data_IF_562053683216
#
_entry.id   IF_562053683216
#
_cell.length_a   1.000
_cell.length_b   1.000
_cell.length_c   1.000
_cell.angle_alpha   90.00
_cell.angle_beta   90.00
_cell.angle_gamma   90.00
#
_symmetry.space_group_name_H-M   'P 1'
#
loop_
_entity.id
_entity.type
_entity.pdbx_description
1 polymer ?
#
# COMPACT_ATOMS: atom_id res chain seq x y z
N UNK A 1 19.36 -24.71 -24.07
CA UNK A 1 19.57 -23.24 -23.78
C UNK A 1 18.41 -22.34 -24.12
N UNK A 2 17.56 -22.33 -24.75
CA UNK A 2 15.90 -21.69 -25.15
C UNK A 2 15.35 -21.61 -23.79
N UNK A 3 15.19 -22.95 -22.95
CA UNK A 3 14.37 -23.30 -21.66
C UNK A 3 14.80 -22.21 -20.18
N UNK A 4 16.27 -22.42 -20.23
CA UNK A 4 17.25 -21.86 -19.16
C UNK A 4 16.71 -20.13 -19.16
N UNK A 5 16.91 -19.79 -20.51
CA UNK A 5 16.54 -18.72 -20.97
C UNK A 5 15.29 -18.16 -20.27
N UNK A 6 14.12 -18.77 -20.68
CA UNK A 6 12.55 -18.70 -20.62
C UNK A 6 12.53 -19.02 -18.74
N UNK A 7 13.06 -19.97 -18.18
CA UNK A 7 12.50 -19.53 -17.06
C UNK A 7 13.52 -18.79 -16.10
N UNK A 8 14.54 -18.14 -16.52
CA UNK A 8 15.05 -17.07 -16.17
C UNK A 8 14.67 -15.44 -15.93
N UNK A 9 13.82 -15.70 -17.27
CA UNK A 9 12.78 -14.57 -17.72
C UNK A 9 11.69 -14.42 -16.88
N UNK A 10 11.11 -15.27 -16.80
CA UNK A 10 9.71 -15.50 -15.50
C UNK A 10 10.34 -15.52 -14.50
N UNK A 11 11.38 -15.76 -13.56
CA UNK A 11 11.84 -15.44 -12.58
C UNK A 11 12.05 -13.81 -12.09
N UNK A 12 12.59 -13.14 -13.26
CA UNK A 12 12.88 -11.87 -13.30
C UNK A 12 11.70 -10.95 -13.43
N UNK A 13 10.16 -11.58 -13.95
CA UNK A 13 9.31 -11.20 -14.10
C UNK A 13 8.61 -10.99 -12.87
N UNK A 14 8.14 -11.98 -12.67
CA UNK A 14 7.96 -12.38 -10.98
C UNK A 14 8.17 -11.48 -9.44
N UNK A 15 9.61 -11.34 -9.58
CA UNK A 15 10.44 -10.41 -8.69
C UNK A 15 10.18 -8.64 -9.36
N UNK A 16 10.05 -8.72 -10.20
CA UNK A 16 9.80 -7.59 -10.31
C UNK A 16 7.96 -6.91 -9.81
N UNK A 17 7.18 -7.97 -10.40
CA UNK A 17 6.04 -7.91 -9.54
C UNK A 17 5.39 -7.46 -8.47
N UNK A 18 6.37 -8.56 -7.70
CA UNK A 18 6.58 -8.47 -5.92
C UNK A 18 7.10 -7.02 -5.65
N UNK A 19 7.94 -6.64 -6.32
CA UNK A 19 8.63 -5.46 -6.08
C UNK A 19 7.74 -4.30 -5.99
N UNK A 20 6.52 -4.47 -7.32
CA UNK A 20 5.42 -3.30 -8.03
C UNK A 20 4.56 -3.32 -6.61
N UNK A 21 4.29 -4.81 -5.69
CA UNK A 21 3.05 -4.56 -4.66
C UNK A 21 3.24 -4.13 -3.74
N UNK A 22 4.69 -4.59 -3.31
CA UNK A 22 5.31 -3.76 -2.09
C UNK A 22 5.78 -2.33 -2.01
N UNK A 23 5.70 -1.74 -2.98
CA UNK A 23 5.82 -0.25 -3.24
C UNK A 23 4.73 -0.03 -2.72
N UNK A 24 3.37 0.05 -3.98
CA UNK A 24 2.14 0.36 -3.55
C UNK A 24 1.45 0.20 -1.95
N UNK A 25 1.94 -1.04 -1.55
CA UNK A 25 1.34 -1.04 -0.19
C UNK A 25 2.12 -0.60 1.38
N UNK A 26 2.92 0.21 1.06
CA UNK A 26 4.12 0.93 1.14
C UNK A 26 3.20 2.62 1.17
N UNK A 27 3.49 2.58 0.11
CA UNK A 27 2.88 3.80 -0.37
C UNK A 27 1.10 4.20 0.03
N UNK A 28 0.50 3.11 -0.02
CA UNK A 28 -0.90 3.32 0.53
C UNK A 28 -0.62 3.42 2.28
N UNK A 29 -0.72 2.58 2.60
CA UNK A 29 -0.34 2.98 4.15
C UNK A 29 0.31 4.10 4.93
N UNK A 30 1.33 4.72 3.71
CA UNK A 30 1.70 6.23 4.44
C UNK A 30 0.80 6.97 4.20
N UNK A 31 -0.31 7.28 2.70
CA UNK A 31 -1.56 7.85 2.60
C UNK A 31 -2.33 8.00 4.22
N UNK A 32 -2.42 6.50 4.30
CA UNK A 32 -3.49 6.19 5.62
C UNK A 32 -2.65 6.99 6.93
N UNK A 33 -1.55 6.78 7.48
CA UNK A 33 -1.08 7.16 8.44
C UNK A 33 -0.94 8.62 8.23
N UNK A 34 -0.53 9.53 6.96
CA UNK A 34 -0.59 10.81 6.60
C UNK A 34 -1.76 11.34 6.95
N UNK A 35 -3.00 10.56 6.56
CA UNK A 35 -4.51 11.30 6.58
C UNK A 35 -4.54 11.17 7.96
N UNK A 36 -4.49 10.23 8.83
CA UNK A 36 -4.58 10.03 10.04
C UNK A 36 -3.67 10.94 10.95
N UNK A 37 -2.64 11.19 10.86
CA UNK A 37 -1.76 12.52 11.79
C UNK A 37 -2.56 13.89 11.11
N UNK A 38 -2.85 14.10 10.07
CA UNK A 38 -3.50 15.45 9.45
C UNK A 38 -4.80 15.58 9.91
N UNK A 39 -5.65 14.73 10.76
CA UNK A 39 -6.74 14.50 11.33
C UNK A 39 -6.54 15.02 12.73
N UNK A 40 -5.05 14.35 13.91
CA UNK A 40 -5.31 14.38 14.89
C UNK A 40 -4.87 16.09 15.09
N UNK A 41 -4.08 16.52 14.08
CA UNK A 41 -2.94 17.84 14.08
C UNK A 41 -3.82 18.90 13.91
N UNK A 42 -5.16 18.55 13.17
CA UNK A 42 -6.40 19.43 13.22
C UNK A 42 -7.31 19.76 13.68
N UNK A 43 -7.20 18.99 15.27
CA UNK A 43 -8.08 18.81 16.44
C UNK A 43 -9.01 17.56 15.77
N UNK A 44 -9.50 17.27 14.94
CA UNK A 44 -10.09 16.45 14.44
C UNK A 44 -10.47 15.09 15.19
N UNK A 45 -11.71 14.78 15.44
CA UNK A 45 -11.89 13.12 15.97
C UNK A 45 -12.47 12.53 14.71
N UNK A 46 -11.05 11.31 14.77
CA UNK A 46 -11.29 10.14 14.13
C UNK A 46 -12.80 9.19 14.40
N UNK A 47 -13.83 9.44 13.77
CA UNK A 47 -15.02 9.00 13.69
C UNK A 47 -15.40 7.10 12.83
N UNK A 48 -14.22 7.21 11.80
CA UNK A 48 -14.50 5.85 11.30
C UNK A 48 -12.62 6.02 10.70
N UNK A 49 -12.44 4.43 10.88
CA UNK A 49 -11.42 3.45 10.68
C UNK A 49 -11.23 2.01 9.95
N UNK A 50 -11.44 2.33 8.61
CA UNK A 50 -10.98 0.77 7.83
C UNK A 50 -9.77 1.02 7.03
N UNK A 51 -9.22 -0.39 7.65
CA UNK A 51 -7.62 -0.57 6.96
C UNK A 51 -7.85 -2.07 6.33
N UNK A 52 -8.48 -1.96 5.37
CA UNK A 52 -8.44 -3.27 4.47
C UNK A 52 -7.15 -4.04 4.57
N UNK A 53 -6.99 -5.16 3.84
CA UNK A 53 -5.88 -6.42 4.05
C UNK A 53 -4.64 -5.87 3.02
N UNK A 54 -3.43 -5.21 3.83
CA UNK A 54 -2.04 -4.71 3.46
C UNK A 54 -2.19 -3.44 3.11
N UNK A 55 -3.56 -2.64 3.45
CA UNK A 55 -3.68 -1.12 3.21
C UNK A 55 -4.00 -0.92 1.80
N UNK A 56 -4.07 -2.13 1.26
CA UNK A 56 -4.77 -1.57 -0.62
C UNK A 56 -5.79 -0.75 -0.67
N UNK A 57 -6.89 -0.85 0.23
CA UNK A 57 -8.00 0.04 0.59
C UNK A 57 -7.89 0.29 2.34
N UNK A 58 -8.33 1.80 2.11
CA UNK A 58 -8.80 2.45 3.70
C UNK A 58 -9.32 3.19 3.16
N UNK A 59 -10.42 4.02 4.26
CA UNK A 59 -11.05 4.83 4.16
C UNK A 59 -10.82 5.59 6.10
N UNK A 60 -10.70 6.44 5.97
CA UNK A 60 -10.56 7.30 7.39
C UNK A 60 -11.71 8.94 7.50
N UNK A 61 -12.25 8.52 8.62
CA UNK A 61 -13.43 9.57 8.27
C UNK A 61 -13.04 10.52 9.78
N UNK A 62 -12.97 12.08 9.66
CA UNK A 62 -12.51 13.04 10.27
C UNK A 62 -13.47 13.87 10.21
N UNK A 63 -13.95 13.84 11.65
CA UNK A 63 -14.94 15.47 11.99
C UNK A 63 -14.01 15.97 12.63
N UNK A 64 -14.87 17.83 12.97
CA UNK A 64 -13.82 18.79 13.96
C UNK A 64 -15.15 18.97 15.08
#
# INVERSE_FOLDING_TARGET
>A
MRTKRIRNWMIGLMLMVMAIITISITSSYNGFTAAKSTCGESNGTITEENLDLLALNWSLSCEK
#
